data_IF_748729630635
#
_entry.id   IF_748729630635
#
_cell.length_a   1.000
_cell.length_b   1.000
_cell.length_c   1.000
_cell.angle_alpha   90.00
_cell.angle_beta   90.00
_cell.angle_gamma   90.00
#
_symmetry.space_group_name_H-M   'P 1'
#
loop_
_entity.id
_entity.type
_entity.pdbx_description
1 polymer ?
#
# COMPACT_ATOMS: atom_id res chain seq x y z
N UNK A 1 -3.80 -3.53 -8.03
CA UNK A 1 -2.76 -3.59 -6.54
C UNK A 1 -3.16 -4.74 -5.40
N UNK A 2 -4.00 -4.66 -4.91
CA UNK A 2 -5.34 -5.42 -4.16
C UNK A 2 -4.48 -7.20 -3.92
N UNK A 3 -5.14 -7.26 -5.17
CA UNK A 3 -5.24 -8.70 -5.78
C UNK A 3 -3.37 -9.07 -6.08
N UNK A 4 -2.76 -8.30 -6.07
CA UNK A 4 -1.38 -9.15 -6.49
C UNK A 4 -0.70 -8.69 -5.14
N UNK A 5 -1.15 -7.94 -3.84
CA UNK A 5 -0.27 -8.10 -2.80
C UNK A 5 -0.73 -9.26 -2.25
N UNK A 6 -3.04 -9.61 -2.17
CA UNK A 6 -3.07 -10.83 -1.62
C UNK A 6 -2.26 -11.86 -1.98
N UNK A 7 -2.14 -12.10 -3.64
CA UNK A 7 -1.23 -13.24 -4.08
C UNK A 7 -0.52 -13.68 -3.86
N UNK A 8 0.32 -12.40 -3.57
CA UNK A 8 2.46 -12.41 -3.20
C UNK A 8 2.40 -12.96 -1.67
N UNK A 9 1.09 -12.24 -0.77
CA UNK A 9 1.24 -12.79 0.34
C UNK A 9 1.03 -13.55 1.36
N UNK A 10 -0.73 -14.48 0.49
CA UNK A 10 -1.17 -15.22 0.88
C UNK A 10 -1.65 -16.50 0.07
N UNK A 11 -1.07 -16.34 -1.04
CA UNK A 11 -0.43 -18.02 -1.73
C UNK A 11 1.00 -18.05 -2.08
N UNK A 12 1.59 -17.10 -2.02
CA UNK A 12 3.18 -17.54 -2.07
C UNK A 12 3.86 -17.77 -0.86
N UNK A 13 3.16 -17.37 0.07
CA UNK A 13 4.12 -16.87 1.42
C UNK A 13 5.15 -15.89 0.90
N UNK A 14 5.44 -15.00 0.58
CA UNK A 14 6.18 -13.66 0.43
C UNK A 14 6.27 -13.45 1.45
N UNK A 15 7.67 -12.99 2.04
CA UNK A 15 7.87 -11.85 3.90
C UNK A 15 7.99 -10.32 3.42
N UNK A 16 7.97 -9.78 2.02
CA UNK A 16 8.27 -8.76 1.51
C UNK A 16 7.89 -8.47 0.24
N UNK A 17 7.06 -7.31 -0.01
CA UNK A 17 6.70 -7.11 -1.28
C UNK A 17 7.20 -5.60 -1.22
N UNK A 18 7.60 -5.07 -2.64
CA UNK A 18 8.69 -3.86 -2.92
C UNK A 18 7.58 -2.97 -4.03
N UNK A 19 7.71 -1.68 -3.73
CA UNK A 19 7.73 -0.79 -4.49
C UNK A 19 8.55 0.08 -4.86
N UNK A 20 9.17 0.17 -6.06
CA UNK A 20 10.20 1.23 -6.73
C UNK A 20 10.14 2.06 -7.21
N UNK A 21 10.21 3.23 -7.09
CA UNK A 21 9.83 4.83 -8.44
C UNK A 21 10.73 5.61 -8.09
N UNK A 22 11.01 6.15 -9.72
CA UNK A 22 11.73 7.60 -9.32
C UNK A 22 11.45 8.45 -8.37
N UNK A 23 12.10 8.91 -7.85
CA UNK A 23 12.45 10.00 -6.22
C UNK A 23 11.14 11.04 -6.95
N UNK A 24 11.73 11.42 -7.86
CA UNK A 24 10.90 13.05 -8.71
C UNK A 24 9.36 12.59 -9.13
N UNK A 25 8.79 11.34 -9.07
CA UNK A 25 7.69 10.98 -9.20
C UNK A 25 6.77 10.72 -8.13
N UNK A 26 6.13 12.07 -7.95
CA UNK A 26 5.68 12.47 -6.69
C UNK A 26 4.29 11.66 -6.28
N UNK A 27 3.54 11.73 -7.65
CA UNK A 27 2.30 10.83 -7.56
C UNK A 27 2.75 9.52 -7.78
N UNK A 28 3.72 8.86 -7.92
CA UNK A 28 4.15 7.31 -7.77
C UNK A 28 3.80 7.11 -6.13
N UNK A 29 4.81 8.15 -5.43
CA UNK A 29 5.52 8.41 -4.10
C UNK A 29 4.36 7.86 -3.19
N UNK A 30 3.19 9.37 -3.70
CA UNK A 30 2.30 9.18 -3.15
C UNK A 30 0.86 7.84 -2.90
N UNK A 31 1.15 7.60 -4.33
CA UNK A 31 0.27 6.25 -4.40
C UNK A 31 1.04 4.69 -3.29
N UNK A 32 2.18 5.01 -3.09
CA UNK A 32 2.97 3.85 -2.86
C UNK A 32 2.48 3.90 -0.77
N UNK A 33 2.67 5.70 -0.43
CA UNK A 33 1.81 5.65 0.98
C UNK A 33 0.83 5.52 1.03
N UNK A 34 0.19 5.91 0.00
CA UNK A 34 -1.43 5.65 0.08
C UNK A 34 -2.34 4.07 0.46
N UNK A 35 -1.03 3.81 -0.30
CA UNK A 35 -1.18 1.63 -0.18
C UNK A 35 -1.12 1.02 1.04
N UNK A 36 -0.38 1.73 1.61
CA UNK A 36 0.10 1.35 3.39
C UNK A 36 1.51 0.98 3.11
N UNK A 37 2.53 1.52 1.82
CA UNK A 37 3.99 1.07 1.83
C UNK A 37 4.85 1.92 2.63
N UNK A 38 5.40 1.39 3.36
CA UNK A 38 6.83 2.09 4.09
C UNK A 38 7.83 2.58 4.09
N UNK A 39 7.98 4.05 3.63
CA UNK A 39 9.56 4.41 3.19
C UNK A 39 10.89 3.79 3.94
N UNK A 40 12.09 3.60 3.01
CA UNK A 40 12.91 2.54 3.61
C UNK A 40 14.19 3.35 3.00
N UNK A 41 14.52 4.44 1.86
CA UNK A 41 15.08 5.13 1.63
C UNK A 41 15.37 5.41 0.21
N UNK A 42 16.52 6.28 -0.03
CA UNK A 42 16.82 6.29 -1.24
C UNK A 42 17.58 5.93 -2.03
N UNK A 43 18.21 5.06 -3.06
CA UNK A 43 19.34 4.75 -3.81
C UNK A 43 19.79 6.17 -4.71
N UNK A 44 20.77 6.90 -4.36
CA UNK A 44 21.28 8.06 -4.76
C UNK A 44 21.52 7.36 -6.25
N UNK A 45 21.73 8.47 -7.86
CA UNK A 45 21.89 7.83 -8.86
C UNK A 45 21.62 6.20 -9.38
N UNK A 46 20.95 5.44 -8.58
CA UNK A 46 20.50 4.59 -8.93
C UNK A 46 20.77 4.23 -10.21
N UNK A 47 20.04 4.95 -11.59
CA UNK A 47 20.29 4.77 -13.08
C UNK A 47 19.94 6.22 -13.51
N UNK A 48 20.42 5.38 -14.95
CA UNK A 48 20.28 6.65 -15.64
C UNK A 48 19.21 6.07 -16.78
N UNK A 49 18.27 7.09 -16.97
CA UNK A 49 16.86 6.85 -17.86
C UNK A 49 16.01 8.14 -18.36
N UNK A 50 16.28 8.13 -19.67
CA UNK A 50 15.80 9.26 -20.79
C UNK A 50 16.81 10.43 -20.72
N UNK A 51 18.21 9.93 -20.72
CA UNK A 51 19.14 11.17 -20.59
C UNK A 51 19.49 12.25 -19.18
N UNK A 52 18.69 11.24 -18.01
CA UNK A 52 19.13 12.29 -16.65
C UNK A 52 19.37 11.00 -15.42
N UNK A 53 19.83 11.67 -14.52
CA UNK A 53 20.01 10.72 -13.54
C UNK A 53 18.57 10.18 -12.75
N UNK A 54 18.45 9.42 -12.15
CA UNK A 54 17.33 8.74 -11.49
C UNK A 54 17.77 8.12 -10.56
N UNK A 55 17.19 8.64 -9.19
CA UNK A 55 17.28 8.45 -7.92
C UNK A 55 16.09 7.24 -7.61
N UNK A 56 16.01 6.03 -6.98
CA UNK A 56 15.29 5.35 -6.87
C UNK A 56 14.59 5.69 -5.23
N UNK A 57 13.31 5.87 -5.14
CA UNK A 57 13.02 5.43 -3.75
C UNK A 57 11.91 3.99 -3.55
N UNK A 58 12.43 3.51 -2.24
CA UNK A 58 11.97 2.26 -1.77
C UNK A 58 11.17 2.25 -1.19
N UNK A 59 10.05 1.66 -1.36
CA UNK A 59 9.11 1.04 -0.41
C UNK A 59 8.68 -0.30 -0.04
N UNK A 60 8.27 -0.78 0.96
CA UNK A 60 7.95 -1.93 1.27
C UNK A 60 6.84 -2.23 1.81
N UNK A 61 5.92 -3.44 2.26
CA UNK A 61 5.04 -4.08 3.04
C UNK A 61 5.74 -5.23 3.36
N UNK A 62 5.58 -5.47 4.60
CA UNK A 62 6.21 -6.72 5.05
C UNK A 62 4.70 -7.74 5.57
N UNK A 63 5.15 -9.21 5.77
CA UNK A 63 4.35 -9.53 5.92
C UNK A 63 2.82 -9.69 7.12
N UNK A 64 3.95 -9.56 8.25
CA UNK A 64 3.51 -8.85 9.73
C UNK A 64 2.11 -7.40 9.78
N UNK A 65 2.67 -6.42 8.29
CA UNK A 65 1.77 -5.72 8.18
C UNK A 65 0.63 -6.01 7.31
N UNK A 66 0.69 -6.92 6.68
CA UNK A 66 -0.31 -7.30 5.87
C UNK A 66 -1.64 -7.44 5.99
N UNK A 67 -2.00 -8.62 7.40
CA UNK A 67 -3.37 -8.80 7.79
C UNK A 67 -4.26 -7.73 8.08
N UNK A 68 -3.39 -6.13 8.37
CA UNK A 68 -4.06 -5.16 8.64
C UNK A 68 -4.44 -3.92 7.96
N UNK A 69 -3.51 -4.52 6.75
CA UNK A 69 -3.41 -3.69 5.19
C UNK A 69 -5.01 -4.29 4.37
N UNK A 70 -4.82 -5.94 4.62
CA UNK A 70 -5.98 -6.50 3.48
C UNK A 70 -7.62 -6.07 4.05
N UNK A 71 -7.20 -5.92 5.41
CA UNK A 71 -8.48 -6.02 6.29
C UNK A 71 -9.30 -4.71 5.77
N UNK A 72 -8.23 -3.57 6.07
CA UNK A 72 -8.65 -1.81 5.52
C UNK A 72 -8.80 -2.15 3.94
N UNK A 73 -8.17 -2.80 3.23
CA UNK A 73 -8.31 -2.53 1.04
C UNK A 73 -9.81 -3.35 1.33
N UNK A 74 -9.96 -4.55 2.54
CA UNK A 74 -11.25 -5.00 1.84
C UNK A 74 -12.80 -4.20 2.38
N UNK A 75 -12.50 -3.33 3.75
CA UNK A 75 -13.54 -2.25 4.17
C UNK A 75 -13.84 -1.20 2.89
N UNK A 76 -12.41 -0.82 2.21
CA UNK A 76 -12.53 0.56 1.23
C UNK A 76 -13.38 -0.13 0.06
N UNK A 77 -12.93 -1.52 -0.11
CA UNK A 77 -13.61 -2.25 -2.06
C UNK A 77 -14.99 -2.63 -1.27
N UNK A 78 -15.37 -2.54 0.16
CA UNK A 78 -16.76 -3.00 0.22
C UNK A 78 -17.82 -1.70 -0.58
N UNK A 79 -18.76 -3.02 -0.61
CA UNK A 79 -19.77 -2.24 -1.97
C UNK A 79 -20.86 -1.19 -1.30
N UNK A 80 -20.60 -1.31 0.23
CA UNK A 80 -20.96 -0.65 1.14
C UNK A 80 -20.35 0.71 1.07
N UNK A 81 -18.99 1.19 0.67
CA UNK A 81 -18.00 2.15 0.48
C UNK A 81 -18.24 3.09 -0.81
N UNK A 82 -19.34 2.70 -1.02
CA UNK A 82 -19.51 3.58 -2.79
C UNK A 82 -21.00 4.02 -2.51
N UNK A 83 -21.34 5.37 -2.66
CA UNK A 83 -22.72 5.66 -3.14
C UNK A 83 -23.04 5.37 -4.34
N UNK A 84 -24.64 5.87 -4.55
CA UNK A 84 -25.02 5.74 -5.95
C UNK A 84 -24.47 5.66 -7.02
N UNK A 85 -24.07 6.83 -7.10
CA UNK A 85 -22.65 7.78 -8.16
C UNK A 85 -21.27 7.07 -8.38
N UNK A 86 -20.90 5.49 -7.55
CA UNK A 86 -19.72 4.89 -7.99
C UNK A 86 -19.01 5.75 -6.78
N UNK A 87 -18.74 6.92 -6.10
CA UNK A 87 -18.15 7.85 -5.45
C UNK A 87 -17.85 7.46 -3.66
N UNK A 88 -16.55 6.77 -3.73
CA UNK A 88 -16.11 6.56 -2.41
C UNK A 88 -16.58 7.31 -1.33
N UNK A 89 -17.03 6.80 -0.44
CA UNK A 89 -17.58 7.34 1.32
C UNK A 89 -16.64 7.86 2.07
N UNK A 90 -15.29 6.45 2.27
CA UNK A 90 -14.41 6.72 3.21
C UNK A 90 -12.81 6.57 2.37
N UNK A 91 -12.05 7.42 2.32
CA UNK A 91 -10.91 7.24 1.89
C UNK A 91 -10.10 6.10 2.38
N UNK A 92 -9.56 5.30 1.86
CA UNK A 92 -8.63 3.90 2.02
C UNK A 92 -8.04 4.55 3.17
N UNK A 93 -6.97 5.19 3.44
CA UNK A 93 -6.71 5.68 5.23
C UNK A 93 -7.76 6.18 6.49
N UNK A 94 -8.89 6.46 5.71
CA UNK A 94 -10.04 6.15 6.94
C UNK A 94 -10.55 4.75 7.35
N UNK A 95 -10.06 3.95 6.20
CA UNK A 95 -10.91 2.57 6.86
C UNK A 95 -10.06 2.01 7.73
N UNK A 96 -10.24 2.66 9.37
CA UNK A 96 -9.44 1.77 10.23
C UNK A 96 -10.54 0.83 10.68
N UNK A 97 -9.68 -0.46 11.06
CA UNK A 97 -10.04 -1.14 11.93
C UNK A 97 -10.70 -0.98 13.13
N UNK A 98 -11.48 -1.07 13.35
CA UNK A 98 -12.18 -0.62 15.21
C UNK A 98 -11.43 -1.80 15.67
N UNK A 99 -10.49 -1.97 16.81
CA UNK A 99 -10.27 -3.07 17.79
C UNK A 99 -11.42 -3.34 18.36
N UNK A 100 -11.85 -4.26 18.33
CA UNK A 100 -12.04 -5.04 19.15
C UNK A 100 -11.77 -4.68 20.19
N UNK A 101 -12.54 -4.43 21.67
CA UNK A 101 -12.06 -4.80 22.64
C UNK A 101 -12.51 -6.28 23.02
N UNK A 102 -11.51 -6.93 23.37
CA UNK A 102 -11.30 -8.07 24.11
C UNK A 102 -11.65 -8.12 25.20
N UNK A 103 -13.01 -7.93 25.81
CA UNK A 103 -13.25 -8.13 26.97
C UNK A 103 -13.91 -9.41 26.88
N UNK A 104 -12.53 -10.67 27.24
CA UNK A 104 -12.42 -11.78 28.20
C UNK A 104 -12.34 -11.44 29.33
N UNK A 105 -13.15 -12.05 30.61
CA UNK A 105 -12.99 -12.01 31.80
C UNK A 105 -11.87 -13.02 32.15
#
# INVERSE_FOLDING_TARGET
MFLMMQYAFDALGYRRYEWKCDSLNTASCKAAKRLGFQFEGIFRQALVYKGRNRDTSWFSIIDKEWPMLKARFQTWLSADNFDESGKQCKRLKDCQLHKKQNNSK
#
